data_IF_918067054171
#
_entry.id   IF_918067054171
#
_cell.length_a   1.000
_cell.length_b   1.000
_cell.length_c   1.000
_cell.angle_alpha   90.00
_cell.angle_beta   90.00
_cell.angle_gamma   90.00
#
_symmetry.space_group_name_H-M   'P 1'
#
loop_
_entity.id
_entity.type
_entity.pdbx_description
1 polymer ?
#
# COMPACT_ATOMS: atom_id res chain seq x y z
N UNK A 1 21.42 -25.05 -20.83
CA UNK A 1 20.63 -23.79 -20.49
C UNK A 1 20.15 -23.67 -18.71
N UNK A 2 20.70 -23.26 -18.44
CA UNK A 2 20.39 -23.10 -16.90
C UNK A 2 18.79 -22.41 -17.60
N UNK A 3 17.97 -23.17 -16.58
CA UNK A 3 16.54 -22.90 -16.35
C UNK A 3 15.96 -21.23 -15.83
N UNK A 4 14.68 -20.97 -16.08
CA UNK A 4 14.58 -19.54 -15.07
C UNK A 4 14.42 -19.52 -13.69
N UNK A 5 14.28 -20.91 -13.38
CA UNK A 5 13.86 -21.28 -11.94
C UNK A 5 15.46 -21.18 -11.16
N UNK A 6 16.67 -21.69 -11.96
CA UNK A 6 18.16 -21.66 -11.54
C UNK A 6 18.22 -20.21 -11.17
N UNK A 7 17.92 -19.61 -12.49
CA UNK A 7 18.06 -17.95 -12.35
C UNK A 7 17.97 -17.17 -11.34
N UNK A 8 16.56 -17.37 -10.77
CA UNK A 8 15.58 -16.90 -9.63
C UNK A 8 16.34 -17.43 -8.24
N UNK A 9 16.89 -18.59 -8.26
CA UNK A 9 17.53 -18.78 -6.91
C UNK A 9 18.72 -18.53 -6.98
N UNK A 10 19.61 -18.22 -8.31
CA UNK A 10 20.84 -17.94 -7.67
C UNK A 10 20.13 -16.19 -7.26
N UNK A 11 19.50 -15.55 -7.73
CA UNK A 11 18.92 -14.71 -7.12
C UNK A 11 18.82 -13.64 -5.80
N UNK A 12 18.76 -15.34 -4.61
CA UNK A 12 18.70 -15.42 -3.25
C UNK A 12 17.80 -13.91 -2.74
N UNK A 13 16.48 -14.05 -3.31
CA UNK A 13 15.30 -12.73 -3.05
C UNK A 13 15.24 -13.43 -2.03
N UNK A 14 15.21 -11.98 -0.58
CA UNK A 14 14.67 -12.22 0.52
C UNK A 14 13.49 -11.45 0.24
N UNK A 15 12.53 -11.76 1.40
CA UNK A 15 11.19 -11.34 1.43
C UNK A 15 11.02 -10.29 1.28
N UNK A 16 10.11 -9.73 0.44
CA UNK A 16 10.12 -7.94 0.43
C UNK A 16 10.92 -7.82 -0.70
N UNK A 17 11.39 -8.32 -1.52
CA UNK A 17 12.62 -8.01 -2.17
C UNK A 17 12.23 -8.59 -3.54
N UNK A 18 12.88 -7.23 -4.55
CA UNK A 18 12.61 -7.04 -6.05
C UNK A 18 13.82 -6.56 -6.80
N UNK A 19 14.44 -7.88 -7.84
CA UNK A 19 15.25 -7.19 -8.51
C UNK A 19 14.96 -7.51 -9.83
N UNK A 20 16.17 -6.16 -10.28
CA UNK A 20 15.92 -6.26 -11.68
C UNK A 20 16.70 -6.73 -12.50
N UNK A 21 17.47 -7.64 -13.42
CA UNK A 21 18.25 -8.00 -14.06
C UNK A 21 18.11 -7.91 -15.76
N UNK A 22 18.84 -8.61 -16.23
CA UNK A 22 19.15 -9.11 -17.83
C UNK A 22 18.28 -10.30 -17.61
N UNK A 23 17.22 -10.68 -18.77
CA UNK A 23 16.61 -11.60 -19.48
C UNK A 23 17.02 -12.67 -19.40
N UNK A 24 17.15 -13.59 -18.96
CA UNK A 24 18.27 -14.93 -19.05
C UNK A 24 18.23 -15.96 -20.18
N UNK A 25 16.94 -15.51 -20.61
CA UNK A 25 16.04 -15.98 -22.51
C UNK A 25 15.98 -14.87 -23.63
N UNK A 26 15.81 -14.15 -23.05
CA UNK A 26 15.83 -12.78 -24.52
C UNK A 26 17.26 -12.31 -24.68
N UNK A 27 17.82 -11.81 -23.54
CA UNK A 27 19.25 -11.26 -23.28
C UNK A 27 18.93 -9.94 -22.90
N UNK A 28 17.10 -9.23 -23.07
CA UNK A 28 16.93 -7.97 -22.54
C UNK A 28 18.06 -7.41 -21.31
N UNK A 29 18.32 -5.96 -21.64
CA UNK A 29 19.06 -5.43 -20.30
C UNK A 29 17.98 -5.10 -19.61
N UNK A 30 18.38 -5.12 -18.22
CA UNK A 30 17.17 -4.82 -17.24
C UNK A 30 15.70 -4.96 -17.74
N UNK A 31 15.46 -5.96 -18.22
CA UNK A 31 14.03 -6.09 -19.02
C UNK A 31 13.17 -7.31 -17.81
N UNK A 32 14.44 -8.47 -16.93
CA UNK A 32 13.40 -9.33 -16.24
C UNK A 32 13.59 -8.74 -14.92
N UNK A 33 12.40 -9.01 -14.25
CA UNK A 33 12.50 -8.80 -12.98
C UNK A 33 11.71 -10.05 -11.93
N UNK A 34 11.98 -10.13 -11.17
CA UNK A 34 11.84 -11.29 -9.87
C UNK A 34 11.40 -10.97 -8.71
N UNK A 35 10.22 -10.93 -7.74
CA UNK A 35 9.90 -10.43 -6.96
C UNK A 35 9.56 -11.78 -5.87
N UNK A 36 9.75 -11.81 -4.60
CA UNK A 36 9.66 -12.72 -3.35
C UNK A 36 8.60 -11.65 -2.39
N UNK A 37 7.40 -12.08 -2.93
CA UNK A 37 6.47 -11.53 -2.05
C UNK A 37 5.19 -12.76 -0.85
N UNK A 38 5.66 -12.33 0.20
CA UNK A 38 5.12 -13.73 1.36
C UNK A 38 5.25 -15.18 0.81
N UNK A 39 7.13 -15.23 0.77
CA UNK A 39 6.76 -16.67 -0.04
C UNK A 39 6.39 -16.89 -1.62
N UNK A 40 5.98 -16.20 -2.14
CA UNK A 40 5.34 -15.93 -3.59
C UNK A 40 6.40 -15.56 -4.63
N UNK A 41 7.22 -16.32 -4.98
CA UNK A 41 7.89 -16.13 -6.48
C UNK A 41 7.65 -15.59 -7.52
N UNK A 42 7.61 -14.21 -7.94
CA UNK A 42 7.09 -14.23 -9.26
C UNK A 42 7.80 -13.37 -10.23
N UNK A 43 7.85 -13.43 -11.23
CA UNK A 43 9.00 -13.07 -12.30
C UNK A 43 7.97 -12.50 -13.61
N UNK A 44 8.81 -11.77 -14.52
CA UNK A 44 8.39 -11.19 -15.50
C UNK A 44 9.10 -10.41 -16.53
N UNK A 45 9.38 -10.76 -17.66
CA UNK A 45 10.50 -10.04 -18.85
C UNK A 45 9.89 -9.04 -19.43
N UNK A 46 10.02 -7.77 -19.50
CA UNK A 46 9.21 -6.56 -20.28
C UNK A 46 9.33 -6.17 -21.50
N UNK A 47 10.12 -7.00 -22.21
CA UNK A 47 11.14 -6.70 -23.35
C UNK A 47 10.01 -7.62 -24.23
N UNK A 48 9.30 -6.27 -25.22
CA UNK A 48 8.32 -6.79 -26.11
C UNK A 48 8.65 -7.94 -27.13
N UNK A 49 7.77 -8.97 -26.82
CA UNK A 49 7.77 -10.36 -27.63
C UNK A 49 8.73 -11.60 -26.93
N UNK A 50 8.56 -11.01 -25.46
CA UNK A 50 9.79 -12.31 -24.60
C UNK A 50 8.39 -12.60 -24.02
N UNK A 51 7.67 -13.89 -23.96
CA UNK A 51 6.76 -14.46 -23.48
C UNK A 51 7.65 -15.20 -21.87
N UNK A 52 8.45 -14.89 -21.04
CA UNK A 52 8.66 -15.12 -20.05
C UNK A 52 8.50 -14.47 -19.16
N UNK A 53 7.70 -15.25 -18.12
CA UNK A 53 6.62 -14.74 -16.99
C UNK A 53 6.49 -16.12 -15.84
N UNK A 54 6.02 -16.19 -14.74
CA UNK A 54 5.39 -17.27 -13.99
C UNK A 54 5.64 -16.33 -12.21
N UNK A 55 5.25 -17.81 -12.11
CA UNK A 55 5.69 -17.53 -10.33
C UNK A 55 5.41 -19.18 -9.43
N UNK A 56 6.26 -18.87 -8.46
CA UNK A 56 6.15 -20.34 -7.54
C UNK A 56 6.78 -20.13 -6.15
N UNK A 57 5.85 -20.73 -4.99
CA UNK A 57 5.68 -21.00 -4.26
C UNK A 57 7.14 -21.43 -3.09
N UNK A 58 7.53 -20.62 -2.79
CA UNK A 58 8.54 -20.99 -1.32
C UNK A 58 7.90 -21.53 -0.30
N UNK A 59 8.82 -22.46 0.64
CA UNK A 59 7.83 -22.19 2.29
C UNK A 59 8.90 -20.91 3.03
N UNK A 60 7.74 -20.86 3.41
CA UNK A 60 7.75 -19.58 4.47
C UNK A 60 8.19 -19.96 5.66
N UNK A 61 9.27 -19.78 6.33
CA UNK A 61 9.38 -20.11 7.66
C UNK A 61 8.93 -19.29 8.92
N UNK A 62 8.42 -19.75 10.15
CA UNK A 62 8.65 -18.80 10.64
C UNK A 62 9.10 -18.08 11.59
N UNK A 63 10.59 -17.85 10.97
CA UNK A 63 11.00 -16.57 11.16
C UNK A 63 11.20 -15.75 10.38
N UNK A 64 10.89 -16.32 9.12
CA UNK A 64 10.53 -15.11 8.10
C UNK A 64 9.34 -14.00 8.37
N UNK A 65 8.52 -14.85 8.76
CA UNK A 65 6.89 -14.06 9.20
C UNK A 65 7.27 -13.70 10.33
N UNK A 66 8.21 -13.84 11.10
CA UNK A 66 8.35 -12.83 12.80
C UNK A 66 9.54 -11.90 12.23
N UNK A 67 10.16 -12.11 11.21
CA UNK A 67 11.17 -10.53 10.81
C UNK A 67 10.89 -9.74 10.52
N UNK A 68 9.87 -10.04 9.17
CA UNK A 68 8.44 -9.50 8.72
C UNK A 68 7.70 -8.58 9.41
N UNK A 69 7.40 -9.00 10.47
CA UNK A 69 6.27 -8.51 11.26
C UNK A 69 6.90 -7.89 12.15
N UNK A 70 8.70 -8.62 12.34
CA UNK A 70 9.71 -7.22 13.18
C UNK A 70 9.86 -5.95 12.42
N UNK A 71 10.41 -6.29 11.27
CA UNK A 71 10.66 -4.95 10.70
C UNK A 71 9.29 -4.36 10.16
N UNK A 72 8.57 -3.95 10.19
CA UNK A 72 7.04 -3.28 10.05
C UNK A 72 6.85 -2.72 11.25
N UNK A 73 6.81 -3.19 12.34
CA UNK A 73 6.96 -2.60 13.80
C UNK A 73 7.64 -1.87 14.25
N UNK A 74 8.96 -1.72 13.96
CA UNK A 74 10.67 -1.37 13.78
C UNK A 74 10.28 0.22 13.20
N UNK A 75 9.91 -0.11 11.93
CA UNK A 75 9.61 1.10 11.01
C UNK A 75 8.82 1.93 11.40
N UNK A 76 7.34 1.66 12.17
CA UNK A 76 6.23 2.14 12.61
C UNK A 76 6.46 2.77 13.59
N UNK A 77 7.52 2.07 14.56
CA UNK A 77 8.27 3.12 15.94
C UNK A 77 8.79 4.36 15.29
N UNK A 78 9.97 4.10 14.29
CA UNK A 78 10.61 5.07 13.75
C UNK A 78 10.29 6.38 13.19
N UNK A 79 8.97 6.23 12.47
CA UNK A 79 8.58 7.38 11.59
C UNK A 79 7.59 8.59 12.71
N UNK A 80 8.05 9.56 12.72
CA UNK A 80 7.17 10.79 13.14
C UNK A 80 6.61 11.61 11.35
N UNK A 81 4.91 11.31 11.71
CA UNK A 81 4.33 12.67 11.09
C UNK A 81 3.99 13.35 11.22
N UNK A 82 4.49 14.37 10.20
CA UNK A 82 3.94 16.00 10.75
C UNK A 82 2.70 16.07 9.60
N UNK A 83 1.89 16.34 10.37
CA UNK A 83 0.59 16.85 9.40
C UNK A 83 1.09 18.12 8.72
N UNK A 84 0.70 17.90 7.61
CA UNK A 84 1.04 19.59 6.50
C UNK A 84 0.22 20.71 6.83
N UNK A 85 0.84 22.03 7.33
CA UNK A 85 -0.62 22.79 7.84
C UNK A 85 -1.89 23.15 6.90
N UNK A 86 -1.41 22.94 5.86
CA UNK A 86 -2.53 23.21 4.59
C UNK A 86 -3.60 22.12 4.57
N UNK A 87 -3.09 21.05 5.31
CA UNK A 87 -3.99 20.36 5.73
C UNK A 87 -4.89 20.24 6.88
N UNK A 88 -6.24 20.87 6.72
CA UNK A 88 -7.24 21.40 7.85
C UNK A 88 -8.93 20.76 7.88
N UNK A 89 -8.99 21.07 9.23
CA UNK A 89 -10.14 20.52 9.34
C UNK A 89 -11.45 21.20 9.20
N UNK A 90 -12.09 20.78 7.68
CA UNK A 90 -12.85 21.69 6.89
C UNK A 90 -14.13 20.96 6.41
N UNK A 91 -15.36 20.05 7.36
CA UNK A 91 -16.04 19.49 6.95
C UNK A 91 -16.77 20.43 5.66
N UNK A 92 -17.21 21.15 5.57
CA UNK A 92 -17.87 21.63 4.47
C UNK A 92 -17.42 21.63 3.19
N UNK A 93 -15.93 21.80 3.33
CA UNK A 93 -15.13 21.74 1.50
C UNK A 93 -15.44 19.70 1.55
N UNK A 94 -15.68 18.85 2.01
CA UNK A 94 -15.61 17.72 2.28
C UNK A 94 -16.93 17.02 2.01
N UNK A 95 -18.16 17.67 2.46
CA UNK A 95 -19.38 17.74 2.38
C UNK A 95 -20.01 16.99 0.90
N UNK A 96 -19.52 17.56 -0.20
CA UNK A 96 -20.37 16.94 -1.44
C UNK A 96 -19.93 15.27 -1.71
N UNK A 97 -18.45 15.48 -1.30
CA UNK A 97 -17.89 14.05 -1.19
C UNK A 97 -18.79 12.75 -0.60
N UNK A 98 -18.59 13.13 0.97
CA UNK A 98 -19.48 12.87 2.16
C UNK A 98 -20.90 12.22 1.21
N UNK A 99 -21.44 12.92 1.19
CA UNK A 99 -23.02 12.80 0.60
C UNK A 99 -22.95 11.77 -0.34
N UNK A 100 -21.75 11.81 -1.63
CA UNK A 100 -21.94 11.09 -2.69
C UNK A 100 -21.63 9.27 -2.13
N UNK A 101 -20.97 9.36 -0.76
CA UNK A 101 -20.22 8.20 -0.46
C UNK A 101 -21.22 7.38 0.79
N UNK A 102 -22.36 8.13 1.68
CA UNK A 102 -22.87 7.87 2.26
C UNK A 102 -21.91 8.08 3.80
N UNK A 103 -20.66 8.93 3.89
CA UNK A 103 -19.84 8.79 4.51
C UNK A 103 -20.35 10.05 5.94
N UNK A 104 -19.92 9.87 7.20
CA UNK A 104 -19.75 10.71 8.15
C UNK A 104 -18.57 11.30 8.12
N UNK A 105 -18.32 12.42 8.00
CA UNK A 105 -16.77 13.51 7.51
C UNK A 105 -16.06 13.16 9.52
N UNK A 106 -16.94 13.72 10.53
CA UNK A 106 -16.78 14.18 11.88
C UNK A 106 -16.40 12.85 12.48
N UNK A 107 -17.46 11.82 12.20
CA UNK A 107 -17.04 10.49 12.94
C UNK A 107 -16.21 9.79 12.13
N UNK A 108 -15.47 9.95 11.26
CA UNK A 108 -14.29 9.28 10.64
C UNK A 108 -13.07 10.37 10.64
N UNK A 109 -13.45 11.60 10.86
CA UNK A 109 -12.14 12.63 11.40
C UNK A 109 -11.73 12.33 10.06
N UNK A 110 -12.00 12.97 9.08
CA UNK A 110 -11.87 13.75 7.42
C UNK A 110 -11.21 14.93 7.81
N UNK A 111 -10.42 15.33 7.24
CA UNK A 111 -9.66 16.58 6.78
C UNK A 111 -9.99 16.96 5.14
N UNK A 112 -9.21 18.20 5.02
CA UNK A 112 -9.43 18.46 3.96
C UNK A 112 -7.36 19.41 3.60
N UNK A 113 -7.13 18.95 2.28
CA UNK A 113 -5.78 19.41 1.53
C UNK A 113 -6.83 20.56 0.73
N UNK A 114 -6.26 22.05 1.64
CA UNK A 114 -6.42 23.58 0.80
C UNK A 114 -5.89 23.57 -0.49
N UNK A 115 -4.77 23.47 -0.65
CA UNK A 115 -4.02 23.30 -1.63
C UNK A 115 -3.95 22.17 -3.29
N UNK A 116 -4.54 20.94 -2.75
CA UNK A 116 -4.72 20.32 -3.81
C UNK A 116 -5.76 19.63 -3.75
N UNK A 117 -6.97 20.35 -3.03
CA UNK A 117 -8.56 19.69 -2.97
C UNK A 117 -8.35 18.43 -3.01
N UNK A 118 -8.35 17.93 -1.95
CA UNK A 118 -8.82 16.64 -1.61
C UNK A 118 -8.88 16.37 0.12
N UNK A 119 -10.05 15.61 -0.23
CA UNK A 119 -10.09 14.62 0.82
C UNK A 119 -9.34 13.91 1.75
N UNK A 120 -8.75 14.18 2.96
CA UNK A 120 -8.01 13.08 3.49
C UNK A 120 -8.29 12.60 4.66
N UNK A 121 -7.84 11.43 4.52
CA UNK A 121 -7.96 10.19 5.69
C UNK A 121 -7.14 10.01 6.54
N UNK A 122 -7.09 10.63 8.14
CA UNK A 122 -6.15 10.04 8.67
C UNK A 122 -5.91 8.59 9.10
N UNK A 123 -3.91 8.05 8.97
CA UNK A 123 -3.82 7.01 9.42
C UNK A 123 -3.29 7.22 11.09
N UNK A 124 -3.91 6.81 12.01
CA UNK A 124 -4.29 6.95 13.01
C UNK A 124 -3.98 5.30 13.88
N UNK A 125 -2.81 5.65 15.35
CA UNK A 125 -2.50 4.61 15.39
C UNK A 125 -2.39 4.80 17.02
N UNK A 126 -2.27 3.88 18.03
CA UNK A 126 -2.53 4.55 19.59
C UNK A 126 -2.77 5.82 19.77
N UNK A 127 -3.87 6.46 18.94
CA UNK A 127 -4.53 7.73 19.35
C UNK A 127 -3.39 8.94 18.72
N UNK A 128 -2.58 8.78 17.59
CA UNK A 128 -1.51 9.24 17.10
C UNK A 128 -2.11 9.46 15.81
N UNK A 129 -1.76 10.34 15.12
CA UNK A 129 -1.74 10.51 13.74
C UNK A 129 -0.37 10.27 13.15
N UNK A 130 -0.50 9.08 12.29
CA UNK A 130 0.97 8.48 11.86
C UNK A 130 1.22 8.76 10.33
N UNK A 131 0.14 9.25 9.64
CA UNK A 131 0.25 8.95 8.44
C UNK A 131 -1.17 9.87 7.77
N UNK A 132 -1.49 9.88 6.52
CA UNK A 132 -2.52 10.44 5.61
C UNK A 132 -2.58 10.31 4.27
N UNK A 133 -4.02 9.28 3.75
CA UNK A 133 -3.98 9.47 2.51
C UNK A 133 -5.27 10.42 2.08
N UNK A 134 -5.09 11.00 1.15
CA UNK A 134 -5.68 11.87 0.16
C UNK A 134 -5.97 11.46 -1.22
N UNK A 135 -7.19 11.62 -1.11
CA UNK A 135 -8.55 11.31 -2.40
C UNK A 135 -8.74 12.22 -3.10
N UNK A 136 -7.98 12.43 -4.42
CA UNK A 136 -8.70 13.51 -5.09
C UNK A 136 -10.01 13.79 -5.54
N UNK A 137 -10.81 15.44 -4.98
CA UNK A 137 -12.29 15.68 -5.79
C UNK A 137 -11.66 16.05 -6.93
N UNK A 138 -12.84 15.37 -7.86
CA UNK A 138 -12.89 16.06 -9.34
C UNK A 138 -11.96 14.98 -9.79
N UNK A 139 -11.26 15.44 -11.01
CA UNK A 139 -10.01 14.21 -11.83
C UNK A 139 -8.59 14.94 -12.10
N UNK A 140 -8.33 15.20 -10.79
CA UNK A 140 -6.74 15.48 -10.59
C UNK A 140 -6.09 13.58 -10.19
N UNK A 141 -5.13 13.80 -10.85
CA UNK A 141 -4.47 12.94 -11.18
C UNK A 141 -2.61 13.53 -10.39
N UNK A 142 -2.73 12.08 -9.40
CA UNK A 142 -3.06 10.67 -8.78
C UNK A 142 -4.33 11.27 -8.28
N UNK A 143 -5.05 9.99 -8.43
CA UNK A 143 -6.36 10.21 -7.41
C UNK A 143 -6.59 10.03 -6.02
N UNK A 144 -4.99 9.13 -5.85
CA UNK A 144 -4.71 8.58 -3.94
C UNK A 144 -3.33 9.46 -4.32
N UNK A 145 -3.01 9.74 -2.98
CA UNK A 145 -1.67 10.63 -2.49
C UNK A 145 -2.00 10.27 -1.41
N UNK A 146 -0.13 9.76 -0.51
CA UNK A 146 0.17 9.78 0.25
C UNK A 146 0.54 10.73 1.05
N UNK A 147 0.40 11.32 1.92
CA UNK A 147 1.38 12.51 2.75
C UNK A 147 2.93 11.83 3.60
N UNK A 148 2.49 10.66 3.90
CA UNK A 148 3.83 10.36 5.00
C UNK A 148 4.24 8.47 4.28
N UNK A 149 5.17 8.28 4.94
CA UNK A 149 5.73 7.11 4.74
C UNK A 149 5.51 5.94 5.21
N UNK A 150 4.67 6.00 6.51
CA UNK A 150 4.29 4.43 7.65
C UNK A 150 3.74 3.88 7.10
N UNK A 151 4.28 2.80 6.73
CA UNK A 151 3.27 1.40 6.62
C UNK A 151 1.92 1.04 6.63
N UNK A 152 1.67 1.52 7.84
CA UNK A 152 0.43 1.08 8.40
C UNK A 152 -0.92 1.62 7.23
N UNK A 153 -1.99 0.94 7.01
CA UNK A 153 -2.72 0.91 6.35
C UNK A 153 -4.32 1.79 7.41
N UNK A 154 -5.09 2.51 6.50
CA UNK A 154 -6.01 3.34 7.25
C UNK A 154 -6.95 2.31 7.64
N UNK A 155 -7.09 2.74 8.85
CA UNK A 155 -8.14 1.33 9.61
C UNK A 155 -9.58 1.65 9.98
N UNK A 156 -10.77 1.64 9.73
CA UNK A 156 -11.97 2.07 10.41
C UNK A 156 -12.84 0.87 10.94
N UNK A 157 -13.61 1.56 11.79
CA UNK A 157 -15.08 0.97 12.77
C UNK A 157 -14.08 -0.17 13.59
N UNK A 158 -14.77 -1.16 14.38
CA UNK A 158 -14.85 -2.23 15.64
C UNK A 158 -14.81 -3.22 15.58
N UNK A 159 -14.43 -4.54 16.16
CA UNK A 159 -14.68 -5.58 15.88
C UNK A 159 -13.85 -6.40 15.77
N UNK A 160 -13.99 -7.96 15.73
CA UNK A 160 -12.74 -8.95 16.01
C UNK A 160 -12.91 -9.75 14.98
N UNK A 161 -13.02 -9.27 13.56
CA UNK A 161 -12.81 -9.57 12.49
C UNK A 161 -12.48 -8.78 11.91
N UNK A 162 -11.60 -8.76 10.94
CA UNK A 162 -10.88 -7.81 9.94
C UNK A 162 -11.20 -7.69 8.66
N UNK A 163 -11.70 -6.99 8.07
CA UNK A 163 -12.02 -6.91 6.26
C UNK A 163 -10.73 -6.08 5.72
N UNK A 164 -10.05 -6.52 4.48
CA UNK A 164 -9.29 -5.72 3.94
C UNK A 164 -9.89 -5.59 2.44
N UNK A 165 -9.92 -4.19 2.51
CA UNK A 165 -10.48 -3.89 1.04
C UNK A 165 -9.19 -3.01 0.28
N UNK A 166 -9.41 -2.28 -0.98
CA UNK A 166 -7.99 -1.93 -1.43
C UNK A 166 -7.94 -0.11 -1.53
N UNK A 167 -8.70 0.53 -1.10
CA UNK A 167 -8.70 2.15 -0.78
C UNK A 167 -9.58 2.16 0.82
N UNK A 168 -9.32 3.72 0.92
CA UNK A 168 -9.89 4.16 2.33
C UNK A 168 -11.40 4.89 1.76
N UNK A 169 -11.96 5.06 1.15
CA UNK A 169 -13.51 5.11 0.82
C UNK A 169 -14.22 3.60 0.99
N UNK A 170 -13.79 2.75 0.60
CA UNK A 170 -14.32 1.12 0.70
C UNK A 170 -14.22 0.76 2.37
N UNK A 171 -12.91 1.29 2.49
CA UNK A 171 -12.67 0.65 4.55
C UNK A 171 -13.87 1.70 5.22
N UNK A 172 -14.25 2.57 5.04
CA UNK A 172 -14.97 3.67 5.72
C UNK A 172 -16.07 3.08 5.52
N UNK A 173 -16.98 2.97 4.31
CA UNK A 173 -18.36 2.22 3.72
C UNK A 173 -18.56 1.16 5.25
N UNK A 174 -17.10 0.21 4.66
CA UNK A 174 -17.22 -1.19 5.03
C UNK A 174 -17.24 -0.91 7.11
N UNK A 175 -16.28 0.12 7.43
CA UNK A 175 -16.58 0.21 8.98
C UNK A 175 -17.58 0.88 9.60
N UNK A 176 -18.50 2.22 8.47
CA UNK A 176 -19.75 2.51 9.04
C UNK A 176 -20.52 1.55 9.25
N UNK A 177 -20.54 0.55 8.54
CA UNK A 177 -21.66 -0.84 8.21
C UNK A 177 -21.91 -1.54 9.78
N UNK A 178 -20.91 -1.74 10.42
CA UNK A 178 -20.46 -3.00 11.54
C UNK A 178 -20.59 -2.26 12.88
N UNK A 179 -21.17 -1.09 13.00
CA UNK A 179 -21.61 -0.38 14.05
C UNK A 179 -22.59 -0.99 14.75
#
# INVERSE_FOLDING_TARGET
MNSIQEHISDMDLVNGESKRTNCPVCGGVKTFTATNNMGQLMWNCYKAGCSVSGGTRTTLTSDDIRKSLGSIAEETEAVSFHKPEWIVRDYDAVQEFCDTWELDARDLGLLYDVREHRVVFPVVHNNIMVDATGRALGKKIPKWKRYGKNPLPYVCGYGTTGVVVEDCVSAAIVGETNV
#
